data_IF_707733317416
#
_entry.id   IF_707733317416
#
_cell.length_a   1.000
_cell.length_b   1.000
_cell.length_c   1.000
_cell.angle_alpha   90.00
_cell.angle_beta   90.00
_cell.angle_gamma   90.00
#
_symmetry.space_group_name_H-M   'P 1'
#
loop_
_entity.id
_entity.type
_entity.pdbx_description
1 polymer ?
#
# COMPACT_ATOMS: atom_id res chain seq x y z
N UNK A 1 -26.24 6.38 9.31
CA UNK A 1 -24.87 6.85 8.73
C UNK A 1 -24.08 5.67 8.85
N UNK A 2 -23.80 5.71 7.28
CA UNK A 2 -22.49 4.79 6.82
C UNK A 2 -21.22 4.94 7.22
N UNK A 3 -20.87 4.55 8.32
CA UNK A 3 -19.39 5.31 8.44
C UNK A 3 -18.07 4.49 7.57
N UNK A 4 -17.66 6.05 7.25
CA UNK A 4 -16.40 5.34 6.09
C UNK A 4 -15.08 5.38 6.84
N UNK A 5 -14.38 4.64 6.23
CA UNK A 5 -12.96 4.93 6.77
C UNK A 5 -12.13 5.34 6.12
N UNK A 6 -10.88 6.03 6.04
CA UNK A 6 -9.70 6.21 5.25
C UNK A 6 -8.76 5.20 5.58
N UNK A 7 -7.80 5.52 4.46
CA UNK A 7 -7.02 4.25 4.81
C UNK A 7 -5.74 4.27 6.21
N UNK A 8 -5.71 5.91 6.61
CA UNK A 8 -4.95 6.01 8.18
C UNK A 8 -5.48 5.25 9.08
N UNK A 9 -7.11 5.32 9.09
CA UNK A 9 -8.06 4.72 9.93
C UNK A 9 -8.00 3.04 9.89
N UNK A 10 -7.88 2.72 8.54
CA UNK A 10 -7.82 1.42 8.36
C UNK A 10 -6.41 0.38 8.66
N UNK A 11 -5.08 1.43 8.68
CA UNK A 11 -4.32 1.16 9.17
C UNK A 11 -4.19 0.67 10.93
N UNK A 12 -4.10 2.07 11.57
CA UNK A 12 -4.59 2.11 12.93
C UNK A 12 -5.29 1.32 13.36
N UNK A 13 -6.74 1.06 12.68
CA UNK A 13 -7.49 -0.24 13.45
C UNK A 13 -7.04 -1.73 13.16
N UNK A 14 -6.28 -2.03 12.19
CA UNK A 14 -6.11 -3.29 12.20
C UNK A 14 -4.53 -3.47 13.09
N UNK A 15 -3.58 -2.00 12.89
CA UNK A 15 -2.34 -2.67 12.92
C UNK A 15 -1.24 -3.40 12.27
N UNK A 16 -1.60 -1.95 10.47
CA UNK A 16 -1.33 -2.46 9.75
C UNK A 16 -0.50 -1.48 9.09
N UNK A 17 0.35 -1.38 8.16
CA UNK A 17 1.07 -0.40 7.17
C UNK A 17 -0.08 0.89 6.52
N UNK A 18 0.08 1.87 6.37
CA UNK A 18 -0.81 2.54 5.03
C UNK A 18 -0.21 2.11 4.02
N UNK A 19 1.00 1.78 3.45
CA UNK A 19 1.67 1.16 1.99
C UNK A 19 0.69 -0.57 1.80
N UNK A 20 0.23 -1.17 3.28
CA UNK A 20 0.07 -2.35 2.76
C UNK A 20 -1.47 -2.19 2.80
N UNK A 21 -2.00 -1.19 3.14
CA UNK A 21 -3.41 -1.07 2.99
C UNK A 21 -3.62 -0.77 1.14
N UNK A 22 -2.89 0.64 0.62
CA UNK A 22 -2.54 0.68 -0.12
C UNK A 22 -2.22 -0.82 -1.05
N UNK A 23 -1.31 -1.50 -1.36
CA UNK A 23 -1.20 -2.57 -2.28
C UNK A 23 -2.44 -3.78 -1.91
N UNK A 24 -2.85 -4.36 -0.98
CA UNK A 24 -3.64 -5.33 -1.04
C UNK A 24 -4.97 -4.57 -1.62
N UNK A 25 -5.37 -3.13 -1.51
CA UNK A 25 -6.63 -2.46 -2.48
C UNK A 25 -5.74 -2.50 -4.17
N UNK A 26 -4.46 -2.38 -3.95
CA UNK A 26 -4.08 -2.50 -5.66
C UNK A 26 -4.35 -4.00 -6.67
N UNK A 27 -3.64 -4.54 -5.67
CA UNK A 27 -3.80 -6.47 -5.73
C UNK A 27 -5.35 -6.52 -5.81
N UNK A 28 -6.54 -5.91 -5.58
CA UNK A 28 -7.89 -6.00 -5.87
C UNK A 28 -8.52 -6.59 -4.86
N UNK A 29 -7.52 -7.22 -3.74
CA UNK A 29 -8.11 -8.15 -2.70
C UNK A 29 -9.08 -7.52 -2.02
N UNK A 30 -8.92 -5.49 -1.41
CA UNK A 30 -9.86 -5.19 -0.97
C UNK A 30 -10.28 -3.98 -1.88
N UNK A 31 -11.71 -4.15 -2.74
CA UNK A 31 -11.84 -2.64 -3.80
C UNK A 31 -12.53 -1.24 -2.41
N UNK A 32 -11.80 -0.59 -2.98
CA UNK A 32 -12.29 0.99 -2.25
C UNK A 32 -13.81 1.61 -3.06
N UNK A 33 -13.90 2.41 -2.18
CA UNK A 33 -15.58 2.51 -2.09
C UNK A 33 -15.39 3.97 -3.05
N UNK A 34 -14.31 4.65 -2.43
CA UNK A 34 -14.04 6.08 -3.69
C UNK A 34 -12.17 6.51 -3.24
N UNK A 35 -11.62 7.34 -3.94
CA UNK A 35 -10.59 7.77 -3.61
C UNK A 35 -11.12 9.52 -4.24
N UNK A 36 -10.56 10.09 -3.08
CA UNK A 36 -10.23 11.43 -2.60
C UNK A 36 -9.18 12.45 -2.29
N UNK A 37 -8.68 12.85 -2.75
CA UNK A 37 -7.50 13.63 -2.58
C UNK A 37 -6.20 12.73 -2.40
N UNK A 38 -5.74 11.47 -3.08
CA UNK A 38 -4.80 10.51 -2.81
C UNK A 38 -5.21 9.69 -1.85
N UNK A 39 -6.44 10.27 -0.91
CA UNK A 39 -6.76 9.42 0.32
C UNK A 39 -7.86 8.07 0.17
N UNK A 40 -7.53 7.04 0.13
CA UNK A 40 -8.77 5.82 -0.57
C UNK A 40 -9.46 5.68 0.57
N UNK A 41 -11.16 5.75 0.25
CA UNK A 41 -12.06 5.80 1.48
C UNK A 41 -12.69 4.20 1.42
N UNK A 42 -13.27 3.30 1.95
CA UNK A 42 -13.59 2.26 2.43
C UNK A 42 -14.89 2.76 3.71
N UNK A 43 -15.45 0.96 3.15
CA UNK A 43 -16.56 1.03 4.15
C UNK A 43 -16.46 0.05 4.78
N UNK A 44 -17.41 -0.59 5.98
CA UNK A 44 -17.31 -1.18 7.28
C UNK A 44 -16.86 -2.60 6.28
N UNK A 45 -17.54 -3.27 5.25
CA UNK A 45 -16.85 -4.21 4.56
C UNK A 45 -15.88 -4.33 4.47
N UNK A 46 -15.30 -3.88 3.72
CA UNK A 46 -13.89 -3.35 3.71
C UNK A 46 -13.03 -3.25 4.20
N UNK A 47 -13.02 -3.06 5.74
CA UNK A 47 -12.48 -3.49 6.66
C UNK A 47 -12.72 -4.36 7.43
N UNK A 48 -13.72 -5.43 7.27
CA UNK A 48 -13.75 -6.99 7.56
C UNK A 48 -13.25 -7.46 6.45
N UNK A 49 -13.15 -6.86 5.20
CA UNK A 49 -11.89 -7.89 4.07
C UNK A 49 -10.65 -7.49 4.67
N UNK A 50 -10.46 -6.67 5.41
CA UNK A 50 -9.24 -6.27 5.38
C UNK A 50 -8.68 -7.20 6.14
N UNK A 51 -9.32 -7.37 7.99
CA UNK A 51 -9.06 -8.25 8.66
C UNK A 51 -9.06 -9.44 8.05
N UNK A 52 -9.94 -9.79 7.26
CA UNK A 52 -9.70 -11.56 6.51
C UNK A 52 -8.33 -11.82 6.13
N UNK A 53 -7.75 -10.77 5.42
CA UNK A 53 -6.82 -11.07 4.48
C UNK A 53 -5.64 -11.07 5.38
N UNK A 54 -5.33 -10.23 6.24
CA UNK A 54 -4.81 -10.32 7.60
C UNK A 54 -4.18 -11.42 8.58
N UNK A 55 -5.75 -11.84 8.51
CA UNK A 55 -6.10 -13.09 9.31
C UNK A 55 -5.48 -14.52 8.58
N UNK A 56 -5.66 -14.38 7.62
CA UNK A 56 -5.71 -15.26 6.34
C UNK A 56 -4.22 -15.46 6.23
N UNK A 57 -3.49 -14.17 6.18
CA UNK A 57 -1.71 -13.86 6.05
C UNK A 57 -1.45 -14.92 7.41
N UNK A 58 -1.47 -14.23 8.72
CA UNK A 58 -1.49 -14.68 9.61
C UNK A 58 -1.40 -16.33 9.91
N UNK A 59 -2.05 -17.07 9.31
CA UNK A 59 -2.42 -17.96 9.04
C UNK A 59 -0.94 -19.19 8.20
N UNK A 60 -0.29 -18.32 7.88
CA UNK A 60 0.49 -19.02 6.38
C UNK A 60 0.05 -18.82 4.60
N UNK A 61 -1.13 -18.07 4.29
CA UNK A 61 -1.55 -18.07 3.23
C UNK A 61 -0.91 -16.86 1.95
N UNK A 62 -0.39 -16.89 1.36
CA UNK A 62 -0.25 -16.02 0.52
C UNK A 62 -1.09 -14.69 -0.26
N UNK A 63 -0.13 -13.58 -0.32
CA UNK A 63 -1.91 -13.12 -1.21
C UNK A 63 -2.28 -13.41 -2.80
N UNK A 64 -1.34 -13.88 -3.41
CA UNK A 64 -1.64 -14.91 -4.34
C UNK A 64 -2.42 -15.55 -4.36
N UNK A 65 -2.34 -16.70 -3.40
CA UNK A 65 -3.46 -18.06 -2.98
C UNK A 65 -4.46 -17.39 -2.35
N UNK A 66 -4.81 -15.79 -1.83
CA UNK A 66 -6.03 -15.12 -1.75
C UNK A 66 -7.01 -14.58 -2.62
N UNK A 67 -5.48 -14.16 -3.73
CA UNK A 67 -6.46 -13.30 -4.55
C UNK A 67 -7.20 -14.31 -5.76
N UNK A 68 -6.15 -15.75 -6.02
CA UNK A 68 -6.76 -16.72 -6.39
C UNK A 68 -7.85 -17.20 -5.90
N UNK A 69 -8.13 -16.90 -4.71
CA UNK A 69 -9.55 -17.40 -3.80
C UNK A 69 -10.52 -16.70 -4.31
N UNK A 70 -10.74 -15.36 -3.99
CA UNK A 70 -11.92 -14.35 -4.56
C UNK A 70 -11.59 -14.37 -5.47
N UNK A 71 -11.16 -14.43 -6.49
CA UNK A 71 -11.25 -14.34 -8.10
C UNK A 71 -12.29 -15.35 -8.31
N UNK A 72 -12.01 -16.83 -7.56
CA UNK A 72 -12.50 -17.72 -8.23
C UNK A 72 -13.85 -17.48 -7.04
N UNK A 73 -14.39 -17.33 -6.03
CA UNK A 73 -15.15 -16.92 -5.79
C UNK A 73 -16.20 -15.84 -6.23
N UNK A 74 -15.26 -14.89 -7.06
CA UNK A 74 -16.34 -14.16 -7.68
C UNK A 74 -16.95 -14.52 -8.92
N UNK A 75 -16.45 -15.87 -9.44
CA UNK A 75 -17.18 -16.19 -10.44
C UNK A 75 -17.98 -16.89 -10.04
N UNK A 76 -18.17 -17.88 -9.12
CA UNK A 76 -18.62 -19.37 -8.51
C UNK A 76 -20.27 -18.41 -7.91
N UNK A 77 -20.23 -17.46 -7.26
CA UNK A 77 -20.77 -16.81 -6.47
C UNK A 77 -21.21 -15.11 -6.74
N UNK A 78 -21.37 -14.99 -8.53
CA UNK A 78 -21.47 -13.73 -8.80
C UNK A 78 -22.45 -12.53 -7.77
N UNK A 79 -23.15 -12.88 -7.73
CA UNK A 79 -23.84 -11.74 -6.26
C UNK A 79 -22.79 -11.09 -5.10
N UNK A 80 -21.98 -12.13 -5.01
CA UNK A 80 -20.92 -11.49 -3.41
C UNK A 80 -20.57 -10.28 -4.13
N UNK A 81 -20.70 -9.54 -3.54
CA UNK A 81 -19.82 -7.69 -3.85
C UNK A 81 -18.78 -7.69 -3.35
N UNK A 82 -18.30 -8.18 -2.09
CA UNK A 82 -17.16 -8.66 -1.39
C UNK A 82 -16.96 -9.97 -0.67
N UNK A 83 -16.42 -10.81 -1.50
CA UNK A 83 -16.17 -12.09 -1.05
C UNK A 83 -15.22 -12.39 0.33
N UNK A 84 -14.19 -11.42 0.62
CA UNK A 84 -13.63 -11.58 1.66
C UNK A 84 -14.43 -11.38 3.41
N UNK A 85 -15.63 -10.39 2.89
CA UNK A 85 -16.51 -9.79 4.11
C UNK A 85 -17.61 -10.35 4.01
N UNK A 86 -18.14 -11.61 3.28
CA UNK A 86 -19.70 -11.94 3.14
C UNK A 86 -19.48 -13.74 3.15
N UNK A 87 -18.11 -14.07 2.81
CA UNK A 87 -17.94 -15.66 2.81
C UNK A 87 -17.12 -15.36 4.67
N UNK A 88 -16.93 -16.82 5.44
CA UNK A 88 -16.22 -16.91 6.47
C UNK A 88 -15.01 -18.01 5.42
N UNK A 89 -13.24 -17.96 5.51
CA UNK A 89 -12.70 -18.03 4.72
C UNK A 89 -11.89 -18.75 6.13
N UNK A 90 -11.47 -19.90 6.13
CA UNK A 90 -10.61 -20.93 7.04
C UNK A 90 -9.41 -21.55 6.04
N UNK A 91 -8.51 -22.36 7.13
CA UNK A 91 -8.05 -23.23 6.22
C UNK A 91 -8.12 -24.68 7.17
N UNK A 92 -8.55 -25.74 6.28
CA UNK A 92 -8.29 -26.70 6.74
C UNK A 92 -7.33 -28.00 6.29
N UNK A 93 -6.81 -29.07 7.00
CA UNK A 93 -5.88 -29.62 6.28
C UNK A 93 -4.93 -28.98 4.50
N UNK A 94 -4.85 -28.01 5.46
CA UNK A 94 -3.88 -27.16 3.97
C UNK A 94 -4.89 -26.58 2.40
N UNK A 95 -5.87 -26.74 2.94
CA UNK A 95 -7.07 -26.18 1.91
C UNK A 95 -7.48 -25.25 2.41
N UNK A 96 -7.75 -24.28 1.06
CA UNK A 96 -8.98 -23.07 1.54
C UNK A 96 -10.35 -23.79 1.42
N UNK A 97 -10.69 -23.42 3.13
CA UNK A 97 -12.30 -24.04 3.41
C UNK A 97 -13.21 -22.38 3.33
N UNK A 98 -14.38 -22.34 2.50
CA UNK A 98 -15.28 -21.51 2.27
C UNK A 98 -16.21 -21.97 3.09
N UNK A 99 -16.78 -20.76 3.70
CA UNK A 99 -17.84 -21.26 4.55
C UNK A 99 -19.18 -20.11 4.67
N UNK A 100 -20.29 -20.28 3.75
CA UNK A 100 -21.35 -19.69 3.78
C UNK A 100 -22.77 -20.50 4.43
N UNK A 101 -23.51 -19.55 5.41
CA UNK A 101 -24.34 -20.02 6.42
C UNK A 101 -23.74 -21.50 7.27
N UNK A 102 -24.14 -22.34 7.05
CA UNK A 102 -23.82 -23.31 7.42
C UNK A 102 -22.83 -24.84 6.68
N UNK A 103 -22.63 -23.97 5.56
CA UNK A 103 -22.33 -25.02 4.56
C UNK A 103 -20.44 -24.76 4.34
N UNK A 104 -19.64 -25.59 4.56
CA UNK A 104 -18.22 -25.60 4.09
C UNK A 104 -18.02 -25.83 2.78
N UNK A 105 -16.97 -25.60 1.86
CA UNK A 105 -17.20 -26.21 0.60
C UNK A 105 -15.68 -25.47 -0.03
N UNK A 106 -14.95 -25.96 -0.81
CA UNK A 106 -13.54 -25.96 -1.18
C UNK A 106 -13.61 -25.10 -2.00
N UNK A 107 -12.69 -23.60 -2.58
CA UNK A 107 -12.82 -22.85 -3.87
C UNK A 107 -13.70 -23.78 -4.63
N UNK A 108 -12.93 -24.72 -5.13
CA UNK A 108 -13.76 -25.76 -6.95
C UNK A 108 -15.03 -25.74 -6.06
N UNK A 109 -16.02 -25.59 -5.18
CA UNK A 109 -16.93 -25.62 -4.69
C UNK A 109 -17.22 -27.71 -4.46
N UNK A 110 -16.75 -27.77 -3.98
CA UNK A 110 -16.52 -29.34 -3.24
C UNK A 110 -17.43 -29.09 -2.11
N UNK A 111 -18.36 -29.30 -1.85
CA UNK A 111 -18.98 -29.68 -0.45
C UNK A 111 -17.94 -30.38 0.84
N UNK A 112 -17.67 -29.73 2.00
CA UNK A 112 -17.07 -30.41 2.97
C UNK A 112 -17.61 -30.69 4.07
N UNK A 113 -17.35 -31.87 3.91
CA UNK A 113 -18.11 -32.82 5.60
C UNK A 113 -17.29 -32.68 6.56
N UNK A 114 -17.68 -32.10 7.97
CA UNK A 114 -16.92 -32.37 8.94
C UNK A 114 -16.53 -33.27 9.91
N UNK A 115 -15.57 -33.81 9.56
CA UNK A 115 -15.20 -35.30 10.40
C UNK A 115 -13.89 -34.80 11.39
N UNK A 116 -14.11 -33.97 12.30
CA UNK A 116 -12.97 -33.49 13.59
C UNK A 116 -11.69 -33.72 13.87
N UNK A 117 -11.23 -32.74 13.47
CA UNK A 117 -9.58 -32.67 14.02
C UNK A 117 -8.83 -31.68 13.61
N UNK A 118 -8.00 -31.28 14.39
CA UNK A 118 -6.97 -30.05 14.32
C UNK A 118 -5.92 -30.72 14.17
N UNK A 119 -4.66 -30.43 12.98
CA UNK A 119 -3.09 -30.61 12.78
C UNK A 119 -2.70 -29.39 12.68
N UNK A 120 -1.54 -28.48 13.17
CA UNK A 120 -0.61 -27.96 12.60
C UNK A 120 0.52 -28.41 11.72
N UNK A 121 0.56 -27.36 10.56
CA UNK A 121 1.41 -27.97 9.34
C UNK A 121 2.34 -27.07 9.14
N UNK A 122 3.69 -27.59 8.98
CA UNK A 122 4.44 -27.24 7.86
C UNK A 122 4.61 -27.16 6.35
N UNK A 123 4.98 -26.26 6.12
CA UNK A 123 4.76 -26.04 4.48
C UNK A 123 6.15 -26.19 3.93
N UNK A 124 6.49 -27.48 3.01
CA UNK A 124 7.59 -27.37 2.46
C UNK A 124 8.08 -25.74 1.35
N UNK A 125 9.08 -25.66 1.26
CA UNK A 125 9.78 -24.43 0.24
C UNK A 125 9.44 -24.68 -0.91
N UNK A 126 8.69 -24.80 -1.80
CA UNK A 126 8.49 -24.72 -3.09
C UNK A 126 7.98 -23.94 -3.97
N UNK A 127 9.30 -22.94 -4.45
CA UNK A 127 8.74 -21.99 -5.52
C UNK A 127 8.94 -20.47 -4.61
N UNK A 128 9.59 -20.10 -4.24
CA UNK A 128 9.80 -18.55 -3.53
C UNK A 128 8.47 -17.52 -4.34
N UNK A 129 7.36 -17.22 -3.92
CA UNK A 129 6.49 -16.40 -4.51
C UNK A 129 7.38 -15.12 -3.96
N UNK A 130 7.83 -14.59 -5.27
CA UNK A 130 8.46 -13.18 -4.64
C UNK A 130 7.59 -12.17 -3.75
N UNK A 131 6.10 -12.24 -4.89
CA UNK A 131 5.17 -11.56 -3.95
C UNK A 131 4.31 -11.36 -2.67
N UNK A 132 4.54 -12.70 -1.95
CA UNK A 132 4.83 -13.62 -0.44
C UNK A 132 5.83 -12.59 0.21
N UNK A 133 7.27 -12.94 -0.59
CA UNK A 133 8.68 -12.25 0.08
C UNK A 133 8.35 -10.69 0.31
N UNK A 134 8.00 -9.88 -0.97
CA UNK A 134 7.69 -8.23 -1.01
C UNK A 134 6.61 -8.63 0.33
N UNK A 135 5.57 -8.91 0.50
CA UNK A 135 4.86 -8.68 1.31
C UNK A 135 5.37 -8.84 3.20
N UNK A 136 6.34 -10.15 3.14
CA UNK A 136 6.72 -10.31 4.22
C UNK A 136 7.94 -9.30 4.75
N UNK A 137 8.61 -8.51 3.39
CA UNK A 137 9.31 -7.65 3.37
C UNK A 137 8.69 -5.91 4.58
N UNK A 138 7.24 -6.25 3.50
CA UNK A 138 6.34 -4.97 4.23
C UNK A 138 6.27 -5.19 5.80
N UNK A 139 6.02 -6.75 6.06
CA UNK A 139 5.61 -6.48 7.73
C UNK A 139 6.99 -6.41 9.23
N UNK A 140 7.97 -7.08 7.75
CA UNK A 140 9.64 -6.70 8.74
C UNK A 140 9.68 -5.06 9.22
N UNK A 141 9.30 -4.44 7.64
CA UNK A 141 9.48 -3.05 8.13
C UNK A 141 8.21 -2.25 9.09
N UNK A 142 6.93 -3.13 8.95
CA UNK A 142 5.98 -2.38 10.47
C UNK A 142 6.81 -2.77 11.65
N UNK A 143 6.96 -4.36 11.73
CA UNK A 143 7.51 -4.73 12.94
C UNK A 143 9.07 -4.14 13.15
N UNK A 144 9.49 -3.04 12.81
CA UNK A 144 10.87 -2.22 13.13
C UNK A 144 12.34 -3.28 12.47
N UNK A 145 11.78 -4.66 11.88
CA UNK A 145 12.82 -5.17 11.43
C UNK A 145 13.36 -5.38 10.37
N UNK A 146 14.28 -4.34 10.21
CA UNK A 146 14.84 -3.30 8.87
C UNK A 146 15.61 -4.00 8.19
N UNK A 147 16.63 -5.11 9.03
CA UNK A 147 17.66 -5.68 8.24
C UNK A 147 16.87 -6.70 7.60
N UNK A 148 16.05 -7.11 8.18
CA UNK A 148 15.04 -8.31 7.38
C UNK A 148 14.55 -8.01 6.16
N UNK A 149 13.80 -7.18 6.03
CA UNK A 149 12.89 -6.23 5.15
C UNK A 149 13.86 -6.26 4.17
N UNK A 150 15.31 -5.89 4.01
CA UNK A 150 16.39 -5.23 3.58
C UNK A 150 16.45 -6.64 2.72
N UNK A 151 16.74 -7.67 3.26
CA UNK A 151 17.61 -9.01 2.93
C UNK A 151 16.72 -9.50 2.24
N UNK A 152 15.19 -9.41 2.51
CA UNK A 152 14.01 -9.65 1.53
C UNK A 152 13.92 -9.11 0.35
N UNK A 153 14.39 -7.66 0.48
CA UNK A 153 14.11 -6.36 -0.97
C UNK A 153 15.49 -7.05 -1.60
N UNK A 154 16.52 -7.47 -1.10
CA UNK A 154 17.97 -7.59 -2.22
C UNK A 154 17.34 -8.75 -2.79
N UNK A 155 16.96 -9.99 -2.46
CA UNK A 155 16.25 -11.27 -2.43
C UNK A 155 15.44 -11.04 -3.72
N UNK A 156 14.51 -10.41 -3.73
CA UNK A 156 13.39 -9.95 -4.93
C UNK A 156 14.21 -9.40 -5.84
N UNK A 157 15.10 -8.21 -5.73
CA UNK A 157 15.78 -7.53 -6.63
C UNK A 157 16.55 -8.26 -7.41
N UNK A 158 17.67 -9.53 -6.79
CA UNK A 158 18.62 -10.56 -7.27
C UNK A 158 17.60 -11.33 -8.00
N UNK A 159 16.47 -11.84 -7.56
CA UNK A 159 15.83 -12.73 -8.49
C UNK A 159 15.09 -12.22 -9.88
N UNK A 160 14.16 -10.91 -9.16
CA UNK A 160 13.44 -9.96 -10.61
C UNK A 160 14.20 -8.73 -10.61
N UNK A 161 15.42 -8.01 -11.11
CA UNK A 161 15.70 -6.89 -11.25
C UNK A 161 14.92 -5.58 -11.29
N UNK A 162 13.73 -6.03 -12.38
CA UNK A 162 12.66 -5.11 -12.70
C UNK A 162 11.37 -4.85 -12.06
N UNK A 163 11.97 -5.13 -10.47
CA UNK A 163 10.52 -4.94 -9.07
C UNK A 163 10.86 -3.49 -8.73
N UNK A 164 10.14 -2.65 -9.31
CA UNK A 164 10.39 -1.12 -9.04
C UNK A 164 9.67 -0.92 -7.35
N UNK A 165 8.59 -1.51 -6.91
CA UNK A 165 8.16 -1.00 -5.48
C UNK A 165 9.12 -1.86 -4.75
N UNK A 166 10.22 -2.75 -4.99
CA UNK A 166 10.93 -3.41 -3.92
C UNK A 166 12.41 -2.46 -4.22
N UNK A 167 12.83 -1.64 -5.19
CA UNK A 167 13.62 -1.23 -5.16
C UNK A 167 13.55 0.29 -4.36
N UNK A 168 12.38 0.81 -4.26
CA UNK A 168 11.72 2.15 -3.82
C UNK A 168 11.49 1.60 -2.60
N UNK A 169 11.10 0.19 -1.85
CA UNK A 169 11.14 -0.04 -0.48
C UNK A 169 12.53 0.32 0.21
N UNK A 170 13.82 -0.73 -0.42
CA UNK A 170 14.97 -0.64 -0.17
C UNK A 170 15.79 0.61 -0.27
N UNK A 171 15.33 1.44 -1.18
CA UNK A 171 15.92 2.92 -1.22
C UNK A 171 14.97 3.61 -0.03
N UNK A 172 13.72 3.24 0.60
CA UNK A 172 13.25 3.65 1.91
C UNK A 172 14.50 3.66 2.92
N UNK A 173 14.62 2.29 3.10
CA UNK A 173 15.49 1.96 4.01
C UNK A 173 16.45 2.24 4.57
N UNK A 174 17.25 2.59 3.19
CA UNK A 174 18.75 2.96 3.20
C UNK A 174 18.44 4.28 3.35
N UNK A 175 17.43 5.17 3.03
CA UNK A 175 17.38 6.77 3.49
C UNK A 175 16.98 6.67 4.89
N UNK A 176 16.00 6.12 5.56
CA UNK A 176 16.36 5.89 7.26
C UNK A 176 17.52 5.18 7.60
N UNK A 177 18.18 4.87 7.33
CA UNK A 177 19.74 4.45 7.93
C UNK A 177 20.80 5.42 7.85
N UNK A 178 20.36 6.34 6.99
CA UNK A 178 21.21 7.45 6.33
C UNK A 178 21.81 7.65 5.02
N UNK A 179 21.85 6.29 4.61
CA UNK A 179 22.83 5.77 3.45
C UNK A 179 21.96 6.93 2.11
N UNK A 180 22.23 7.66 2.13
CA UNK A 180 20.93 8.58 1.23
C UNK A 180 21.63 8.33 -0.61
N UNK A 181 22.80 8.56 -0.36
CA UNK A 181 23.31 8.28 -1.71
C UNK A 181 22.91 6.84 -2.39
N UNK A 182 22.80 5.80 -1.73
CA UNK A 182 22.48 4.45 -2.08
C UNK A 182 21.05 4.82 -2.23
N UNK A 183 20.33 5.15 -1.21
CA UNK A 183 18.64 5.37 -1.64
C UNK A 183 18.14 6.52 -2.68
N UNK A 184 19.06 7.34 -3.12
CA UNK A 184 18.91 8.19 -4.40
C UNK A 184 19.09 7.12 -5.59
N UNK A 185 20.08 6.22 -5.71
CA UNK A 185 20.70 5.23 -6.48
C UNK A 185 19.71 4.30 -6.62
N UNK A 186 18.90 3.64 -6.14
CA UNK A 186 17.88 3.17 -6.24
C UNK A 186 16.31 3.44 -6.33
N UNK A 187 15.89 4.84 -5.72
CA UNK A 187 14.98 5.40 -6.85
C UNK A 187 15.22 5.77 -7.99
N UNK A 188 16.61 6.36 -8.34
CA UNK A 188 16.27 6.11 -9.70
C UNK A 188 16.27 5.19 -10.83
N UNK A 189 17.00 3.96 -10.29
CA UNK A 189 16.98 2.49 -10.59
C UNK A 189 15.11 2.42 -11.13
N UNK A 190 14.62 2.76 -9.87
CA UNK A 190 12.82 2.42 -10.11
C UNK A 190 12.62 3.19 -10.89
N UNK A 191 12.60 4.46 -10.77
CA UNK A 191 12.34 5.71 -12.22
C UNK A 191 12.38 5.23 -13.35
N UNK A 192 13.78 5.06 -13.63
CA UNK A 192 13.64 4.30 -14.98
C UNK A 192 13.22 3.46 -15.10
N UNK A 193 12.30 2.54 -14.77
CA UNK A 193 12.06 1.40 -15.23
C UNK A 193 10.19 1.84 -15.04
N UNK A 194 10.31 2.78 -14.36
CA UNK A 194 8.20 2.99 -14.24
C UNK A 194 8.58 4.59 -13.70
N UNK A 195 9.07 5.32 -14.88
CA UNK A 195 9.08 6.92 -14.99
C UNK A 195 7.84 7.96 -13.85
N UNK A 196 6.56 7.11 -14.12
CA UNK A 196 5.24 7.53 -12.92
C UNK A 196 5.43 7.05 -11.87
N UNK A 197 6.37 6.36 -11.35
CA UNK A 197 6.15 5.59 -9.83
C UNK A 197 6.11 6.69 -8.91
N UNK A 198 4.95 6.91 -8.24
CA UNK A 198 4.41 8.23 -7.49
C UNK A 198 5.25 8.34 -6.06
N UNK A 199 5.42 7.37 -5.24
CA UNK A 199 5.98 6.86 -4.44
C UNK A 199 7.75 7.42 -4.75
N UNK A 200 7.96 6.90 -5.52
CA UNK A 200 9.57 6.87 -5.92
C UNK A 200 10.20 8.29 -6.60
N UNK A 201 9.33 8.98 -7.30
CA UNK A 201 9.37 10.02 -7.56
C UNK A 201 9.45 11.06 -5.92
N UNK A 202 8.42 11.10 -5.51
CA UNK A 202 7.85 11.76 -4.05
C UNK A 202 9.06 11.68 -2.80
N UNK A 203 9.88 10.36 -2.90
CA UNK A 203 10.86 10.25 -1.95
C UNK A 203 12.13 10.65 -2.26
N UNK A 204 12.20 10.71 -3.56
CA UNK A 204 13.58 11.62 -4.43
C UNK A 204 13.60 12.70 -4.66
N UNK A 205 12.16 13.20 -4.57
CA UNK A 205 12.27 14.63 -4.31
C UNK A 205 12.48 15.35 -2.74
N UNK A 206 11.53 14.36 -1.58
CA UNK A 206 12.17 14.55 -0.06
C UNK A 206 13.27 14.40 0.47
N UNK A 207 14.23 13.37 -0.53
CA UNK A 207 15.87 13.59 -0.56
C UNK A 207 16.54 14.59 -1.22
N UNK A 208 16.07 14.94 -2.13
CA UNK A 208 17.08 16.12 -2.52
C UNK A 208 16.37 17.57 -2.22
N UNK A 209 15.01 17.87 -1.49
CA UNK A 209 14.54 19.06 -0.40
C UNK A 209 15.44 18.83 0.54
N UNK A 210 15.82 17.85 1.31
CA UNK A 210 16.81 17.47 2.33
C UNK A 210 17.89 18.14 1.89
N UNK A 211 18.37 17.94 0.57
CA UNK A 211 19.68 18.33 0.41
C UNK A 211 19.96 20.00 0.19
N UNK A 212 18.84 20.18 0.23
CA UNK A 212 18.47 22.13 -0.25
C UNK A 212 18.55 22.02 -1.89
N UNK A 213 18.38 20.81 -2.63
CA UNK A 213 18.11 21.08 -4.29
C UNK A 213 16.80 20.87 -4.50
N UNK A 214 15.83 22.54 -4.32
CA UNK A 214 14.67 22.73 -4.11
C UNK A 214 14.22 22.42 -5.68
N UNK A 215 15.38 23.00 -6.43
CA UNK A 215 14.86 23.18 -8.23
C UNK A 215 14.67 21.87 -8.94
N UNK A 216 15.38 20.66 -8.20
CA UNK A 216 15.66 19.46 -8.60
C UNK A 216 14.11 18.56 -7.83
N UNK A 217 14.04 18.56 -6.35
CA UNK A 217 13.18 18.73 -5.92
C UNK A 217 11.53 18.68 -6.17
N UNK A 218 11.46 19.83 -6.94
CA UNK A 218 10.37 20.22 -7.39
C UNK A 218 9.99 19.62 -8.97
N UNK A 219 10.79 19.10 -9.49
CA UNK A 219 10.55 18.47 -10.49
C UNK A 219 10.12 17.08 -10.52
N UNK A 220 10.94 16.61 -9.33
CA UNK A 220 10.29 15.02 -8.91
C UNK A 220 8.90 15.47 -8.17
N UNK A 221 8.41 16.29 -7.38
CA UNK A 221 7.48 16.25 -6.63
C UNK A 221 6.37 16.81 -7.91
N UNK A 222 6.80 17.03 -8.79
CA UNK A 222 5.29 17.29 -10.51
C UNK A 222 5.46 16.03 -10.81
N UNK A 223 6.63 15.35 -10.84
CA UNK A 223 6.36 13.95 -11.45
C UNK A 223 5.94 13.09 -10.97
N UNK A 224 5.66 12.91 -9.37
CA UNK A 224 4.76 12.33 -8.28
C UNK A 224 3.31 12.59 -8.69
N UNK A 225 3.26 13.98 -9.09
CA UNK A 225 1.59 14.72 -8.98
C UNK A 225 1.21 14.37 -10.50
N UNK A 226 2.02 13.75 -11.68
CA UNK A 226 1.79 13.43 -12.88
C UNK A 226 1.11 11.88 -12.50
N UNK A 227 1.83 11.33 -11.97
CA UNK A 227 1.45 9.92 -11.72
C UNK A 227 0.22 9.73 -10.92
N UNK A 228 0.45 10.95 -9.64
CA UNK A 228 -1.06 11.21 -9.12
C UNK A 228 -1.50 12.23 -9.17
N UNK A 229 -2.79 12.84 -9.30
CA UNK A 229 -3.21 14.40 -9.21
C UNK A 229 -3.61 14.56 -8.29
N UNK A 230 -4.11 13.82 -6.90
CA UNK A 230 -4.84 13.93 -6.11
C UNK A 230 -3.91 13.40 -4.83
N UNK A 231 -2.52 13.54 -5.06
CA UNK A 231 -1.78 13.29 -3.76
C UNK A 231 -1.62 14.43 -2.92
N UNK A 232 -2.30 14.55 -1.93
CA UNK A 232 -2.28 15.55 -1.31
C UNK A 232 -0.53 15.88 -0.88
N UNK A 233 -0.06 15.14 -0.08
CA UNK A 233 1.40 15.41 0.29
C UNK A 233 2.17 15.78 -0.12
N UNK A 234 2.19 15.30 -1.92
CA UNK A 234 2.97 16.03 -3.02
C UNK A 234 2.59 17.36 -3.27
N UNK A 235 1.35 17.52 -2.95
CA UNK A 235 1.00 19.06 -3.42
C UNK A 235 1.72 20.29 -2.12
N UNK A 236 1.45 19.35 -0.76
CA UNK A 236 1.73 19.91 -0.11
C UNK A 236 3.26 20.15 0.20
N UNK A 237 4.28 19.03 -0.47
CA UNK A 237 5.52 19.85 -0.38
C UNK A 237 6.17 20.03 -1.73
N UNK A 238 5.57 20.43 -2.87
CA UNK A 238 5.86 21.08 -3.89
C UNK A 238 5.50 22.67 -3.50
N UNK A 239 4.25 22.71 -2.97
CA UNK A 239 4.11 24.34 -2.52
C UNK A 239 5.34 24.94 -1.88
N UNK A 240 5.64 24.42 -0.62
CA UNK A 240 6.75 24.43 0.06
C UNK A 240 8.06 24.43 -0.70
N UNK A 241 8.21 23.47 -1.81
CA UNK A 241 9.53 23.78 -2.62
C UNK A 241 9.52 24.97 -3.47
N UNK A 242 8.33 25.48 -3.95
CA UNK A 242 8.02 26.55 -4.60
C UNK A 242 7.66 27.60 -4.18
N UNK A 243 7.77 27.87 -2.69
CA UNK A 243 8.01 29.12 -1.95
C UNK A 243 9.62 29.15 -2.20
N UNK A 244 10.35 27.78 -1.43
CA UNK A 244 11.68 28.14 -0.99
C UNK A 244 12.24 28.68 -2.53
N UNK A 245 11.99 28.25 -3.45
CA UNK A 245 12.87 29.17 -5.14
C UNK A 245 11.80 30.37 -5.43
N UNK A 246 10.92 30.84 -4.67
CA UNK A 246 10.18 31.83 -4.99
C UNK A 246 9.03 32.30 -6.14
N UNK A 247 9.13 31.12 -6.71
CA UNK A 247 7.57 30.44 -7.39
C UNK A 247 6.45 30.92 -6.52
N UNK A 248 5.93 32.00 -6.41
CA UNK A 248 4.98 32.36 -5.08
C UNK A 248 3.53 31.72 -6.11
N UNK A 249 3.31 32.18 -7.25
CA UNK A 249 2.46 31.63 -8.03
C UNK A 249 2.00 30.01 -7.93
N UNK A 250 3.05 29.47 -8.32
CA UNK A 250 2.79 28.01 -8.43
C UNK A 250 2.54 27.44 -6.84
N UNK A 251 3.42 27.88 -6.04
CA UNK A 251 3.02 27.32 -4.48
C UNK A 251 1.47 28.09 -4.13
N UNK A 252 1.04 29.28 -4.68
CA UNK A 252 -0.13 29.31 -4.30
C UNK A 252 -1.08 28.45 -4.65
N UNK A 253 -0.77 28.29 -5.92
CA UNK A 253 -2.18 26.74 -6.67
C UNK A 253 -1.80 25.76 -5.82
N UNK A 254 -0.74 24.82 -5.42
CA UNK A 254 -0.39 23.57 -4.89
C UNK A 254 -0.88 23.68 -3.18
N UNK A 255 -1.14 25.25 -2.73
CA UNK A 255 -1.48 25.23 -1.32
C UNK A 255 -3.22 24.60 -1.70
N UNK A 256 -3.96 25.60 -2.66
CA UNK A 256 -5.31 25.76 -3.03
C UNK A 256 -5.65 24.21 -3.04
N UNK A 257 -5.06 23.13 -3.91
CA UNK A 257 -4.82 22.08 -4.55
C UNK A 257 -4.77 21.39 -3.07
N UNK A 258 -3.93 21.59 -2.62
CA UNK A 258 -4.03 20.68 -0.98
C UNK A 258 -5.66 20.80 -0.30
N UNK A 259 -5.34 21.92 0.38
CA UNK A 259 -7.03 21.97 0.70
C UNK A 259 -7.91 21.83 -0.14
N UNK A 260 -7.79 21.71 -0.75
CA UNK A 260 -9.40 21.09 -1.99
C UNK A 260 -9.04 19.23 -1.44
N UNK A 261 -8.20 19.10 -1.14
CA UNK A 261 -7.47 17.25 -1.17
C UNK A 261 -7.79 16.89 0.60
N UNK A 262 -7.69 17.94 1.31
CA UNK A 262 -7.44 17.67 2.67
C UNK A 262 -7.69 18.86 3.58
N UNK A 263 -9.03 18.94 3.34
CA UNK A 263 -9.47 20.46 3.99
C UNK A 263 -9.38 20.63 5.99
N UNK A 264 -9.37 19.64 6.45
CA UNK A 264 -9.66 18.95 7.62
C UNK A 264 -8.01 18.73 7.88
N UNK A 265 -6.84 18.26 7.86
CA UNK A 265 -6.34 17.79 7.87
C UNK A 265 -5.09 18.96 9.31
N UNK A 266 -4.46 18.44 9.73
CA UNK A 266 -3.73 19.24 11.14
C UNK A 266 -2.57 20.14 10.29
N UNK A 267 -2.47 20.01 8.67
CA UNK A 267 -1.63 20.78 8.01
C UNK A 267 -2.27 22.00 7.20
N UNK A 268 -3.93 21.86 7.10
CA UNK A 268 -5.03 22.55 6.52
C UNK A 268 -4.69 24.08 7.14
N UNK A 269 -5.04 24.09 8.23
CA UNK A 269 -4.61 25.71 9.07
C UNK A 269 -2.96 26.64 8.66
N UNK A 270 -1.75 25.62 8.66
CA UNK A 270 -0.61 26.12 7.53
C UNK A 270 -0.90 26.45 6.53
N UNK A 271 -1.22 25.24 5.60
CA UNK A 271 -1.67 25.93 4.22
C UNK A 271 -2.44 27.12 3.81
N UNK A 272 -3.84 27.16 5.31
CA UNK A 272 -4.04 28.27 4.87
C UNK A 272 -3.47 29.68 5.44
N UNK A 273 -2.71 30.19 5.92
CA UNK A 273 -1.90 30.82 6.61
C UNK A 273 -1.16 31.45 5.14
N UNK A 274 -0.51 30.47 4.72
CA UNK A 274 0.22 30.43 3.53
C UNK A 274 -0.30 31.03 2.31
N UNK A 275 -1.71 30.98 2.33
CA UNK A 275 -2.40 31.73 1.22
C UNK A 275 -3.08 33.19 1.25
N UNK A 276 -2.84 33.51 2.72
CA UNK A 276 -3.17 34.96 3.14
C UNK A 276 -1.76 35.65 3.45
N UNK A 277 -0.67 35.15 3.07
CA UNK A 277 0.71 36.12 3.33
C UNK A 277 1.35 36.29 1.99
N UNK A 278 1.06 35.47 1.04
CA UNK A 278 1.43 35.65 -0.74
C UNK A 278 0.13 36.12 -1.15
#
# INVERSE_FOLDING_TARGET
MKKLFDQREIARLLGISESRVRYWERKGLVPRLKKTGGTLWFDFRALVAFRTVRQLRGQGLSLGKIGKCVAKMRRLMPELKQPLSEVRISIYRHQIVLGKDRLKFTPEGQRLLDFGGSENLTIPLARQNYEDLFSLALEDEEAGRLDQARDKYETILAARPNHADAMVNLGNLLYLTGAETAAAAWYLQALGLNPDHVEGNYNLANLLEGRGELASAAIFYRKALHGDPEFADGHFNLAMVLEGIGDLSGARSHWQRFLSLNPTSQWADYARSRLREG
#
